data_IF_425776988540
#
_entry.id   IF_425776988540
#
_cell.length_a   1.000
_cell.length_b   1.000
_cell.length_c   1.000
_cell.angle_alpha   90.00
_cell.angle_beta   90.00
_cell.angle_gamma   90.00
#
_symmetry.space_group_name_H-M   'P 1'
#
loop_
_entity.id
_entity.type
_entity.pdbx_description
1 polymer ?
#
# COMPACT_ATOMS: atom_id res chain seq x y z
N UNK A 1 -9.57 3.50 -12.00
CA UNK A 1 -9.62 4.68 -10.20
C UNK A 1 -8.20 5.57 -9.97
N UNK A 2 -7.82 5.55 -9.11
CA UNK A 2 -7.14 6.81 -8.77
C UNK A 2 -5.46 6.07 -8.32
N UNK A 3 -4.29 6.62 -8.55
CA UNK A 3 -3.22 6.31 -8.26
C UNK A 3 -3.35 5.88 -7.00
N UNK A 4 -4.08 6.49 -5.68
CA UNK A 4 -4.51 6.26 -4.39
C UNK A 4 -4.98 5.16 -4.25
N UNK A 5 -6.15 4.97 -4.51
CA UNK A 5 -7.05 3.63 -4.36
C UNK A 5 -6.12 2.56 -4.78
N UNK A 6 -5.31 2.68 -6.08
CA UNK A 6 -4.71 1.09 -6.54
C UNK A 6 -3.77 0.78 -5.34
N UNK A 7 -3.09 2.21 -4.78
CA UNK A 7 -2.19 1.66 -3.86
C UNK A 7 -2.88 1.35 -2.53
N UNK A 8 -4.06 1.64 -1.95
CA UNK A 8 -4.63 1.07 -1.34
C UNK A 8 -5.19 -0.67 -1.11
N UNK A 9 -5.63 -0.71 -2.05
CA UNK A 9 -5.99 -2.54 -3.16
C UNK A 9 -4.55 -3.17 -3.14
N UNK A 10 -3.29 -2.61 -3.47
CA UNK A 10 -2.53 -3.39 -3.56
C UNK A 10 -2.18 -4.02 -2.20
N UNK A 11 -2.12 -2.88 -1.17
CA UNK A 11 -1.86 -3.36 0.45
C UNK A 11 -2.86 -4.43 0.67
N UNK A 12 -4.15 -4.14 0.48
CA UNK A 12 -5.34 -5.28 1.20
C UNK A 12 -4.70 -6.51 -0.04
N UNK A 13 -4.25 -6.71 -0.81
CA UNK A 13 -4.07 -7.71 -1.94
C UNK A 13 -2.78 -7.93 -1.50
N UNK A 14 -1.70 -7.61 -1.34
CA UNK A 14 -0.59 -8.14 -0.60
C UNK A 14 -0.92 -9.19 1.14
N UNK A 15 -1.63 -7.91 1.91
CA UNK A 15 -2.35 -8.73 2.94
C UNK A 15 -2.90 -10.33 2.82
N UNK A 16 -3.78 -10.30 1.63
CA UNK A 16 -4.62 -11.33 1.96
C UNK A 16 -3.54 -12.28 1.18
N UNK A 17 -2.78 -12.20 0.04
CA UNK A 17 -1.60 -13.26 -0.44
C UNK A 17 -1.06 -13.97 0.51
N UNK A 18 -0.93 -13.13 1.49
CA UNK A 18 0.25 -13.59 2.85
C UNK A 18 -0.49 -14.01 3.93
N UNK A 19 -1.85 -14.00 4.23
CA UNK A 19 -2.61 -14.28 5.08
C UNK A 19 -2.04 -13.82 5.97
N UNK A 20 -2.23 -12.23 6.25
CA UNK A 20 -1.21 -11.18 7.22
C UNK A 20 -2.76 -10.40 7.35
N UNK A 21 -2.76 -9.71 8.86
CA UNK A 21 -3.76 -8.89 9.41
C UNK A 21 -2.68 -7.62 9.19
N UNK A 22 -3.94 -6.76 8.91
CA UNK A 22 -3.06 -5.20 9.19
C UNK A 22 -1.83 -4.96 10.36
N UNK A 23 -3.03 -5.68 11.38
CA UNK A 23 -1.91 -5.08 12.71
C UNK A 23 -0.36 -5.45 12.71
N UNK A 24 -0.73 -7.07 12.10
CA UNK A 24 0.56 -7.83 12.11
C UNK A 24 1.74 -6.87 10.75
N UNK A 25 1.14 -6.47 9.68
CA UNK A 25 1.87 -5.63 8.60
C UNK A 25 2.57 -4.52 9.42
N UNK A 26 1.72 -3.97 10.42
CA UNK A 26 2.32 -2.38 10.85
C UNK A 26 3.58 -3.03 11.87
N UNK A 27 3.25 -4.19 12.76
CA UNK A 27 4.48 -4.44 13.29
C UNK A 27 5.41 -4.89 12.46
N UNK A 28 5.71 -5.73 11.27
CA UNK A 28 6.63 -5.98 10.58
C UNK A 28 7.36 -4.74 9.96
N UNK A 29 6.82 -3.60 9.97
CA UNK A 29 6.69 -2.53 8.70
C UNK A 29 7.36 -1.52 9.99
N UNK A 30 7.18 -1.41 11.21
CA UNK A 30 7.67 -0.59 12.21
C UNK A 30 7.07 0.82 11.88
N UNK A 31 5.96 0.60 11.69
CA UNK A 31 4.84 1.52 11.89
C UNK A 31 3.45 1.36 12.31
N UNK A 32 2.83 2.11 13.05
CA UNK A 32 1.76 2.06 13.83
C UNK A 32 0.67 1.68 13.25
N UNK A 33 -0.27 1.20 13.15
CA UNK A 33 -1.19 0.16 12.73
C UNK A 33 -2.58 1.42 11.37
N UNK A 34 -2.58 2.68 12.20
CA UNK A 34 -2.86 3.90 12.13
C UNK A 34 -2.68 4.51 11.24
N UNK A 35 -1.15 3.83 10.58
CA UNK A 35 -0.32 4.73 9.69
C UNK A 35 -1.19 4.09 8.12
N UNK A 36 -1.17 2.62 8.40
CA UNK A 36 -1.37 1.59 7.44
C UNK A 36 -3.07 1.67 7.08
N UNK A 37 -4.06 2.31 8.17
CA UNK A 37 -5.62 2.34 8.02
C UNK A 37 -5.55 3.75 7.42
N UNK A 38 -4.72 4.76 7.49
CA UNK A 38 -4.73 6.11 7.38
C UNK A 38 -4.16 5.74 5.25
N UNK A 39 -3.53 5.06 5.23
CA UNK A 39 -3.40 5.11 3.80
C UNK A 39 -3.80 4.42 3.00
N UNK A 40 -5.00 3.30 3.73
CA UNK A 40 -6.26 2.65 3.10
C UNK A 40 -7.47 3.26 3.14
N UNK A 41 -7.41 4.77 3.66
CA UNK A 41 -8.59 5.48 3.87
C UNK A 41 -9.03 6.62 2.54
N UNK A 42 -9.72 6.16 1.81
CA UNK A 42 -9.93 7.51 0.76
C UNK A 42 -10.43 8.72 0.51
N UNK A 43 -10.01 9.50 2.24
CA UNK A 43 -10.59 10.45 2.71
C UNK A 43 -8.87 11.07 3.35
N UNK A 44 -8.29 10.41 3.24
CA UNK A 44 -6.61 10.49 3.68
C UNK A 44 -5.50 11.27 2.73
N UNK A 45 -4.80 11.73 3.31
CA UNK A 45 -3.74 12.35 2.53
C UNK A 45 -2.92 11.07 1.61
N UNK A 46 -2.49 11.41 0.42
CA UNK A 46 -1.45 10.32 -0.41
C UNK A 46 -0.78 9.05 0.19
N UNK A 47 -0.11 7.88 0.35
CA UNK A 47 0.95 7.65 0.95
C UNK A 47 2.28 8.36 0.54
N UNK A 48 2.66 8.18 1.24
CA UNK A 48 4.13 8.57 0.27
C UNK A 48 5.14 7.79 -0.12
N UNK A 49 6.23 7.76 -0.34
CA UNK A 49 7.12 6.96 -1.44
C UNK A 49 7.67 6.03 -0.01
N UNK A 50 8.43 6.87 1.05
CA UNK A 50 8.78 5.60 2.31
C UNK A 50 8.19 5.31 2.85
N UNK A 51 6.80 5.39 3.31
CA UNK A 51 5.17 4.79 3.80
C UNK A 51 5.68 3.57 2.80
N UNK A 52 5.51 3.60 1.61
CA UNK A 52 5.50 2.00 0.53
C UNK A 52 6.40 1.89 0.96
N UNK A 53 7.29 2.07 1.52
CA UNK A 53 8.86 1.70 1.37
C UNK A 53 9.02 0.50 2.80
N UNK A 54 7.98 1.28 3.60
CA UNK A 54 8.51 0.50 5.08
C UNK A 54 7.47 -1.06 4.80
N UNK A 55 6.44 -0.87 4.07
CA UNK A 55 5.63 -1.79 4.35
C UNK A 55 6.61 -2.66 3.08
N UNK A 56 6.99 -2.27 2.32
CA UNK A 56 7.65 -3.19 1.47
C UNK A 56 9.15 -4.34 2.09
N UNK A 57 9.63 -3.70 3.14
CA UNK A 57 10.28 -4.20 4.28
C UNK A 57 10.07 -4.91 4.73
N UNK A 58 8.80 -4.58 5.44
CA UNK A 58 7.65 -5.56 6.38
C UNK A 58 7.08 -6.77 5.29
N UNK A 59 6.70 -6.59 4.25
CA UNK A 59 6.62 -8.02 3.54
C UNK A 59 7.94 -8.39 2.96
N UNK A 60 8.67 -7.97 2.82
CA UNK A 60 10.11 -8.81 2.08
C UNK A 60 10.38 -8.65 0.71
N UNK A 61 9.55 -7.46 0.37
CA UNK A 61 9.69 -7.13 -1.16
C UNK A 61 10.16 -5.68 -2.04
N UNK A 62 10.72 -5.70 -2.84
CA UNK A 62 10.97 -4.35 -3.27
C UNK A 62 9.89 -3.77 -3.75
N UNK A 63 10.52 -2.02 -3.73
CA UNK A 63 9.39 -1.48 -4.75
C UNK A 63 8.38 -1.71 -5.99
N UNK A 64 9.27 -2.63 -6.41
CA UNK A 64 9.32 -2.61 -8.05
C UNK A 64 8.13 -4.27 -8.15
N UNK A 65 8.64 -4.75 -6.51
CA UNK A 65 7.40 -5.91 -7.03
C UNK A 65 5.89 -5.62 -6.07
N UNK A 66 6.08 -3.88 -5.41
CA UNK A 66 4.71 -3.94 -4.82
C UNK A 66 3.98 -3.39 -5.99
N UNK A 67 4.72 -2.56 -6.86
CA UNK A 67 3.49 -2.00 -8.34
C UNK A 67 3.52 -3.15 -9.26
N UNK A 68 4.03 -4.41 -8.67
CA UNK A 68 3.68 -5.73 -9.87
C UNK A 68 2.50 -5.85 -10.09
N UNK A 69 1.54 -5.26 -10.44
CA UNK A 69 0.33 -5.29 -10.33
C UNK A 69 -0.70 -4.93 -11.34
N UNK A 70 -1.85 -5.27 -11.88
CA UNK A 70 -2.46 -5.05 -12.38
C UNK A 70 -3.25 -4.01 -12.66
N UNK A 71 -3.59 -3.58 -11.12
CA UNK A 71 -3.93 -2.60 -10.47
C UNK A 71 -3.55 -1.31 -10.90
N UNK A 72 -2.44 -1.22 -10.92
CA UNK A 72 -1.31 0.07 -11.86
C UNK A 72 -1.48 0.37 -13.38
N UNK A 73 -2.32 -0.60 -14.04
CA UNK A 73 -2.16 -0.70 -15.37
C UNK A 73 -3.16 0.66 -15.75
N UNK A 74 -4.15 1.00 -15.59
CA UNK A 74 -5.11 1.98 -16.08
C UNK A 74 -5.61 2.85 -14.80
N UNK A 75 -4.49 3.57 -14.43
CA UNK A 75 -5.08 4.81 -13.59
C UNK A 75 -5.53 6.06 -14.37
N UNK A 76 -6.26 6.69 -13.64
CA UNK A 76 -6.98 7.84 -14.25
C UNK A 76 -5.57 9.32 -14.14
N UNK A 77 -5.63 9.80 -15.22
CA UNK A 77 -4.48 10.98 -15.10
C UNK A 77 -4.71 12.02 -13.90
N UNK A 78 -3.78 12.47 -13.13
CA UNK A 78 -3.66 13.45 -12.02
C UNK A 78 -3.67 14.58 -12.42
N UNK A 79 -3.12 14.89 -13.58
CA UNK A 79 -2.92 16.21 -14.44
C UNK A 79 -4.19 16.53 -15.07
N UNK A 80 -4.80 17.57 -14.70
CA UNK A 80 -5.80 18.77 -14.71
C UNK A 80 -5.61 19.79 -15.87
#
# INVERSE_FOLDING_TARGET
>A
MSAKEAVAKRILELCEERNMAINALASSAGVSPSTIYSMLNSKSQNPGIVSIKKLCDGLDISIRQFFDSNLFDDLEQEIK
#
